data_IF_022282320788
#
_entry.id   IF_022282320788
#
_cell.length_a   1.000
_cell.length_b   1.000
_cell.length_c   1.000
_cell.angle_alpha   90.00
_cell.angle_beta   90.00
_cell.angle_gamma   90.00
#
_symmetry.space_group_name_H-M   'P 1'
#
loop_
_entity.id
_entity.type
_entity.pdbx_description
1 polymer ?
#
# COMPACT_ATOMS: atom_id res chain seq x y z
N UNK A 1 10.91 -13.08 -6.40
CA UNK A 1 11.67 -12.58 -5.76
C UNK A 1 10.97 -11.96 -4.47
N UNK A 2 12.12 -11.88 -3.14
CA UNK A 2 10.93 -11.11 -2.39
C UNK A 2 11.83 -9.98 -1.63
N UNK A 3 11.33 -9.25 -1.18
CA UNK A 3 12.30 -7.76 -0.29
C UNK A 3 12.05 -8.13 0.94
N UNK A 4 13.26 -8.10 1.94
CA UNK A 4 12.35 -8.33 3.78
C UNK A 4 12.71 -6.94 3.85
N UNK A 5 12.94 -5.99 3.36
CA UNK A 5 12.83 -4.06 3.91
C UNK A 5 11.20 -4.21 4.51
N UNK A 6 9.93 -4.91 3.80
CA UNK A 6 8.69 -4.69 4.26
C UNK A 6 8.23 -5.56 5.23
N UNK A 7 7.36 -6.07 5.25
CA UNK A 7 6.54 -6.93 6.10
C UNK A 7 7.47 -8.11 6.29
N UNK A 8 8.40 -8.76 5.71
CA UNK A 8 9.00 -9.49 6.18
C UNK A 8 10.27 -9.34 7.10
N UNK A 9 10.34 -8.09 6.95
CA UNK A 9 11.60 -7.57 8.55
C UNK A 9 12.12 -6.54 8.39
N UNK A 10 11.44 -5.77 8.16
CA UNK A 10 11.31 -4.18 8.40
C UNK A 10 12.71 -3.54 8.21
N UNK A 11 13.85 -4.09 7.69
CA UNK A 11 15.04 -3.63 7.24
C UNK A 11 15.64 -3.50 5.93
N UNK A 12 16.54 -4.21 5.35
CA UNK A 12 17.07 -4.05 3.88
C UNK A 12 17.53 -5.70 3.33
N UNK A 13 17.45 -5.93 1.87
CA UNK A 13 17.94 -7.30 1.77
C UNK A 13 16.50 -7.75 0.99
N UNK A 14 16.66 -8.59 0.88
CA UNK A 14 16.09 -9.78 -0.05
C UNK A 14 16.46 -10.80 -0.36
N UNK A 15 15.71 -11.92 -0.98
CA UNK A 15 15.95 -13.12 -1.76
C UNK A 15 14.91 -13.88 -2.83
N UNK A 16 15.74 -14.42 -3.54
CA UNK A 16 15.14 -15.10 -4.65
C UNK A 16 15.11 -16.74 -4.47
N UNK A 17 13.45 -17.33 -4.39
CA UNK A 17 13.04 -18.69 -4.18
C UNK A 17 12.89 -19.12 -5.66
N UNK A 18 13.37 -20.36 -5.65
CA UNK A 18 13.00 -21.04 -7.04
C UNK A 18 12.52 -22.52 -7.40
N UNK A 19 13.29 -22.75 -8.64
CA UNK A 19 13.53 -23.92 -9.28
C UNK A 19 15.03 -24.01 -8.72
N UNK A 20 15.61 -25.21 -8.74
CA UNK A 20 16.97 -25.43 -8.18
C UNK A 20 17.99 -24.83 -9.12
N UNK A 21 17.66 -25.01 -10.42
CA UNK A 21 18.33 -24.89 -11.32
C UNK A 21 18.40 -23.15 -11.70
N UNK A 22 17.51 -22.36 -11.25
CA UNK A 22 17.65 -21.27 -11.11
C UNK A 22 18.50 -20.76 -10.22
N UNK A 23 18.32 -21.03 -9.09
CA UNK A 23 19.09 -20.97 -8.17
C UNK A 23 20.46 -20.67 -8.31
N UNK A 24 21.00 -21.93 -8.44
CA UNK A 24 22.23 -22.72 -8.67
C UNK A 24 22.48 -21.35 -9.69
N UNK A 25 22.03 -21.18 -10.66
CA UNK A 25 22.32 -20.27 -12.04
C UNK A 25 22.49 -19.04 -11.29
N UNK A 26 21.27 -18.36 -10.77
CA UNK A 26 21.79 -16.93 -9.96
C UNK A 26 22.85 -17.07 -8.93
N UNK A 27 23.53 -17.83 -8.15
CA UNK A 27 24.45 -18.53 -7.24
C UNK A 27 25.79 -17.90 -8.19
N UNK A 28 25.72 -18.43 -9.45
CA UNK A 28 26.92 -18.45 -10.06
C UNK A 28 27.34 -17.31 -10.94
N UNK A 29 26.12 -16.93 -11.54
CA UNK A 29 26.28 -15.48 -12.03
C UNK A 29 25.24 -14.41 -11.96
N UNK A 30 25.11 -14.37 -10.86
CA UNK A 30 23.82 -12.81 -10.28
C UNK A 30 25.03 -11.86 -9.54
N UNK A 31 25.50 -11.16 -10.70
CA UNK A 31 26.36 -10.53 -9.89
C UNK A 31 26.49 -9.47 -8.30
N UNK A 32 24.74 -8.98 -8.17
CA UNK A 32 24.63 -8.12 -6.86
C UNK A 32 25.08 -9.60 -5.64
N UNK A 33 25.25 -10.97 -6.56
CA UNK A 33 24.87 -11.88 -5.37
C UNK A 33 26.72 -12.03 -5.19
N UNK A 34 27.30 -11.94 -6.13
CA UNK A 34 28.91 -12.48 -6.66
C UNK A 34 29.36 -11.38 -5.79
N UNK A 35 29.06 -9.62 -6.31
CA UNK A 35 29.86 -8.46 -5.97
C UNK A 35 29.37 -8.04 -4.26
N UNK A 36 28.02 -7.98 -4.09
CA UNK A 36 27.77 -7.30 -2.93
C UNK A 36 28.02 -7.76 -1.97
N UNK A 37 27.85 -7.00 -0.49
CA UNK A 37 27.92 -8.00 0.78
C UNK A 37 26.64 -8.79 0.91
N UNK A 38 26.61 -9.42 2.07
CA UNK A 38 25.57 -10.32 2.94
C UNK A 38 24.72 -9.80 3.65
N UNK A 39 23.40 -10.06 3.24
CA UNK A 39 22.52 -9.50 4.45
C UNK A 39 22.71 -9.57 6.04
N UNK A 40 23.05 -8.65 6.63
CA UNK A 40 23.24 -8.76 8.04
C UNK A 40 22.19 -10.31 8.79
N UNK A 41 22.85 -11.03 9.55
CA UNK A 41 22.36 -11.88 10.25
C UNK A 41 21.54 -12.13 11.15
N UNK A 42 21.27 -10.66 11.76
CA UNK A 42 19.87 -10.29 12.28
C UNK A 42 18.68 -9.95 11.34
N UNK A 43 18.97 -9.61 10.19
CA UNK A 43 17.87 -9.34 8.98
C UNK A 43 17.62 -10.89 8.91
N UNK A 44 18.26 -11.70 8.55
CA UNK A 44 17.52 -12.92 8.07
C UNK A 44 17.59 -13.78 9.18
N UNK A 45 17.65 -13.93 10.94
CA UNK A 45 17.10 -14.03 11.65
C UNK A 45 15.28 -13.59 11.73
N UNK A 46 15.41 -12.50 11.31
CA UNK A 46 14.05 -11.65 11.63
C UNK A 46 13.08 -12.16 10.71
N UNK A 47 13.83 -12.35 9.38
CA UNK A 47 12.93 -13.30 8.16
C UNK A 47 12.50 -14.44 8.66
N UNK A 48 13.84 -14.91 8.83
CA UNK A 48 13.35 -16.92 9.19
C UNK A 48 12.38 -16.70 10.68
N UNK A 49 12.43 -15.96 11.32
CA UNK A 49 11.25 -15.50 12.49
C UNK A 49 9.91 -15.87 12.16
N UNK A 50 9.76 -14.56 11.02
CA UNK A 50 8.63 -14.19 10.24
C UNK A 50 7.88 -15.30 9.66
N UNK A 51 8.59 -16.05 9.02
CA UNK A 51 8.49 -17.31 7.49
C UNK A 51 7.87 -18.47 8.76
N UNK A 52 8.47 -18.67 10.10
CA UNK A 52 8.16 -19.67 11.14
C UNK A 52 6.74 -19.00 11.59
N UNK A 53 6.47 -18.36 12.17
CA UNK A 53 5.22 -17.10 12.52
C UNK A 53 3.85 -17.57 11.01
N UNK A 54 4.18 -17.12 10.08
CA UNK A 54 3.14 -17.30 9.33
C UNK A 54 3.02 -18.36 8.38
N UNK A 55 3.79 -19.33 8.80
CA UNK A 55 3.42 -20.77 8.49
C UNK A 55 2.49 -21.67 9.08
N UNK A 56 2.74 -21.22 10.40
CA UNK A 56 2.00 -21.93 11.47
C UNK A 56 0.78 -21.51 11.82
N UNK A 57 0.51 -20.17 11.11
CA UNK A 57 -1.16 -19.78 10.83
C UNK A 57 -1.75 -18.32 10.06
N UNK A 58 -2.72 -18.42 9.85
CA UNK A 58 -3.15 -17.62 8.52
C UNK A 58 -3.36 -16.33 9.53
N UNK A 59 -4.49 -16.69 10.89
CA UNK A 59 -4.98 -15.25 11.45
C UNK A 59 -4.65 -13.69 10.89
N UNK A 60 -3.10 -13.80 11.12
CA UNK A 60 -2.96 -12.12 10.57
C UNK A 60 -3.26 -11.88 8.82
N UNK A 61 -3.61 -13.12 8.48
CA UNK A 61 -3.20 -13.13 6.92
C UNK A 61 -5.15 -12.58 6.51
N UNK A 62 -5.80 -13.46 7.63
CA UNK A 62 -7.51 -14.02 7.35
C UNK A 62 -8.10 -12.33 8.07
N UNK A 63 -7.11 -11.80 8.90
CA UNK A 63 -7.53 -10.37 9.56
C UNK A 63 -7.08 -9.52 8.17
N UNK A 64 -6.37 -9.05 8.36
CA UNK A 64 -5.62 -7.99 6.69
C UNK A 64 -6.61 -8.31 6.03
N UNK A 65 -7.00 -9.80 5.24
CA UNK A 65 -8.24 -9.67 4.11
C UNK A 65 -9.50 -8.84 4.59
N UNK A 66 -9.83 -9.50 5.74
CA UNK A 66 -11.11 -9.07 6.40
C UNK A 66 -11.07 -6.99 6.19
N UNK A 67 -9.99 -6.79 6.93
CA UNK A 67 -9.71 -5.36 7.59
C UNK A 67 -9.81 -4.68 5.83
N UNK A 68 -9.01 -5.14 5.05
CA UNK A 68 -9.38 -4.61 3.82
C UNK A 68 -10.50 -4.70 2.56
N UNK A 69 -10.91 -6.00 2.64
CA UNK A 69 -12.62 -5.63 2.26
C UNK A 69 -13.49 -4.75 3.07
N UNK A 70 -13.27 -4.42 4.04
CA UNK A 70 -14.65 -3.83 5.04
C UNK A 70 -13.97 -2.33 4.37
N UNK A 71 -12.71 -1.83 4.55
CA UNK A 71 -12.05 -0.58 4.36
C UNK A 71 -12.59 -0.51 3.08
N UNK A 72 -12.34 -1.12 1.93
CA UNK A 72 -12.97 -1.12 0.30
C UNK A 72 -14.29 -1.26 0.47
N UNK A 73 -14.96 -1.55 0.89
CA UNK A 73 -16.17 -1.51 0.35
C UNK A 73 -17.62 -0.13 1.62
N UNK A 74 -16.45 0.38 2.51
CA UNK A 74 -17.03 1.34 3.31
C UNK A 74 -16.54 2.65 2.16
N UNK A 75 -15.70 2.78 2.15
CA UNK A 75 -14.82 3.91 1.07
C UNK A 75 -15.50 3.96 -0.17
N UNK A 76 -15.66 2.77 -0.59
CA UNK A 76 -16.96 3.11 -1.94
C UNK A 76 -18.35 3.75 -1.83
N UNK A 77 -18.87 2.87 -0.48
CA UNK A 77 -19.82 3.15 -0.02
C UNK A 77 -20.14 4.80 0.05
N UNK A 78 -19.28 5.88 0.76
CA UNK A 78 -18.85 7.06 0.96
C UNK A 78 -18.80 7.72 -0.93
N UNK A 79 -18.58 6.98 -1.61
CA UNK A 79 -18.26 7.40 -2.74
C UNK A 79 -17.33 8.25 -3.41
N UNK A 80 -16.27 6.99 -2.89
CA UNK A 80 -14.61 7.50 -3.13
C UNK A 80 -14.29 6.24 -4.55
N UNK A 81 -13.96 6.69 -5.66
CA UNK A 81 -13.53 6.08 -6.70
C UNK A 81 -11.92 4.95 -5.97
N UNK A 82 -11.96 3.73 -6.33
CA UNK A 82 -11.24 3.16 -5.96
C UNK A 82 -10.55 2.02 -6.83
N UNK A 83 -9.75 1.76 -7.37
CA UNK A 83 -9.46 0.60 -8.31
C UNK A 83 -9.81 -0.74 -7.77
N UNK A 84 -10.45 -1.58 -8.59
CA UNK A 84 -10.62 -2.69 -8.05
C UNK A 84 -9.59 -3.54 -7.68
N UNK A 85 -9.94 -4.82 -6.60
CA UNK A 85 -8.99 -5.53 -6.32
C UNK A 85 -9.11 -5.95 -4.86
N UNK A 86 -8.09 -6.73 -4.52
CA UNK A 86 -8.33 -7.60 -2.72
C UNK A 86 -6.90 -7.47 -2.12
N UNK A 87 -6.28 -6.29 -2.78
CA UNK A 87 -4.77 -6.46 -2.19
C UNK A 87 -5.28 -5.37 -1.09
N UNK A 88 -4.49 -5.31 -0.23
CA UNK A 88 -4.34 -4.36 1.18
C UNK A 88 -4.01 -2.98 1.15
N UNK A 89 -3.03 -2.91 -0.55
CA UNK A 89 -2.62 -1.30 -0.88
C UNK A 89 -4.46 -0.64 -1.36
N UNK A 90 -4.87 -0.13 -0.94
CA UNK A 90 -6.28 0.99 -1.39
C UNK A 90 -5.88 1.87 -2.71
N UNK A 91 -5.71 1.89 -4.02
CA UNK A 91 -6.08 3.48 -4.44
C UNK A 91 -7.05 4.28 -4.19
N UNK A 92 -6.82 5.68 -3.74
CA UNK A 92 -7.83 6.68 -3.67
C UNK A 92 -7.67 7.27 -4.97
N UNK A 93 -8.59 7.53 -5.97
CA UNK A 93 -8.20 8.03 -7.05
C UNK A 93 -8.63 9.16 -6.62
N UNK A 94 -7.83 10.41 -7.01
CA UNK A 94 -8.05 11.56 -7.17
C UNK A 94 -7.30 12.52 -8.47
N UNK A 95 -6.87 11.53 -9.28
CA UNK A 95 -6.56 11.97 -10.99
C UNK A 95 -5.34 13.65 -11.21
N UNK A 96 -6.05 14.38 -10.46
CA UNK A 96 -5.14 15.59 -10.24
C UNK A 96 -3.74 15.66 -9.34
N UNK A 97 -2.56 16.07 -9.45
CA UNK A 97 -1.78 15.58 -8.33
C UNK A 97 -1.31 16.93 -7.42
N UNK A 98 -1.63 18.19 -7.44
CA UNK A 98 -2.31 19.09 -6.18
C UNK A 98 -3.39 18.62 -5.75
N UNK A 99 -4.57 18.49 -6.09
CA UNK A 99 -5.65 17.66 -5.09
C UNK A 99 -4.99 16.52 -4.25
N UNK A 100 -4.15 15.76 -4.93
CA UNK A 100 -3.47 14.69 -3.87
C UNK A 100 -2.87 15.15 -3.30
N UNK A 101 -1.73 16.24 -3.19
CA UNK A 101 -0.83 16.75 -2.11
C UNK A 101 -2.01 17.22 -1.06
N UNK A 102 -2.73 18.62 -1.67
CA UNK A 102 -3.70 18.80 -0.48
C UNK A 102 -4.81 18.23 0.51
N UNK A 103 -5.34 17.47 -0.46
CA UNK A 103 -6.04 15.96 0.24
C UNK A 103 -5.29 15.13 0.51
N UNK A 104 -3.71 15.24 0.61
CA UNK A 104 -3.03 14.35 1.96
C UNK A 104 -2.76 15.48 3.07
N UNK A 105 -2.67 16.65 2.92
CA UNK A 105 -2.20 18.00 3.80
C UNK A 105 -3.16 17.78 4.53
N UNK A 106 -4.85 17.82 4.23
CA UNK A 106 -5.91 18.14 4.89
C UNK A 106 -5.96 16.79 6.11
N UNK A 107 -5.83 15.84 5.13
CA UNK A 107 -5.78 14.63 6.26
C UNK A 107 -4.20 14.43 7.14
N UNK A 108 -3.51 14.62 7.06
CA UNK A 108 -2.86 15.32 8.39
C UNK A 108 -3.06 15.85 9.18
N UNK A 109 -3.86 16.50 8.94
CA UNK A 109 -4.18 17.58 10.04
C UNK A 109 -5.59 16.64 11.07
N UNK A 110 -6.15 15.79 10.06
CA UNK A 110 -7.19 14.92 10.83
C UNK A 110 -6.31 13.86 11.76
N UNK A 111 -5.29 13.68 11.68
CA UNK A 111 -4.59 12.49 12.49
C UNK A 111 -4.16 11.28 11.68
N UNK A 112 -4.84 11.05 10.06
CA UNK A 112 -4.29 10.21 9.18
C UNK A 112 -3.20 10.76 8.14
N UNK A 113 -2.13 9.87 8.13
CA UNK A 113 -1.14 10.38 7.74
C UNK A 113 -0.94 9.30 6.28
N UNK A 114 -1.08 10.01 5.03
CA UNK A 114 -1.21 8.95 3.82
C UNK A 114 -0.59 10.09 3.44
N UNK A 115 0.19 9.62 2.14
CA UNK A 115 1.24 10.44 0.72
C UNK A 115 0.57 10.36 -0.54
N UNK A 116 0.01 11.64 -1.02
CA UNK A 116 -0.40 11.69 -2.15
C UNK A 116 0.91 11.27 -3.29
N UNK A 117 0.29 10.35 -4.49
CA UNK A 117 1.34 9.53 -5.67
C UNK A 117 0.87 10.61 -6.75
N UNK A 118 1.51 11.02 -7.57
CA UNK A 118 1.40 11.82 -8.59
C UNK A 118 2.24 11.85 -10.03
N UNK A 119 2.58 11.55 -11.13
CA UNK A 119 3.42 11.75 -11.61
C UNK A 119 5.06 12.24 -11.30
N UNK A 120 6.11 11.47 -11.60
CA UNK A 120 6.42 10.81 -12.09
C UNK A 120 6.23 9.38 -11.39
N UNK A 121 5.76 9.41 -10.30
CA UNK A 121 5.41 7.78 -9.68
C UNK A 121 4.38 7.07 -10.13
N UNK A 122 3.46 7.85 -10.77
CA UNK A 122 2.62 7.36 -11.31
C UNK A 122 2.15 7.67 -12.47
N UNK A 123 1.70 7.90 -13.52
CA UNK A 123 1.38 7.89 -15.11
C UNK A 123 0.18 9.51 -14.83
N UNK A 124 0.66 10.64 -15.40
CA UNK A 124 -0.15 11.93 -15.68
C UNK A 124 -1.91 11.39 -15.48
N UNK A 125 -2.54 12.14 -15.15
CA UNK A 125 -3.98 12.15 -14.72
C UNK A 125 -4.17 10.63 -14.26
N UNK A 126 -2.97 10.28 -13.48
CA UNK A 126 -3.49 8.82 -12.55
C UNK A 126 -3.11 9.08 -10.64
N UNK A 127 -3.10 10.27 -10.54
CA UNK A 127 -3.03 11.03 -9.24
C UNK A 127 -3.90 10.12 -7.99
N UNK A 128 -3.32 9.80 -7.31
CA UNK A 128 -4.11 9.29 -5.96
C UNK A 128 -3.19 9.03 -4.94
N UNK A 129 -4.32 8.88 -3.81
CA UNK A 129 -3.21 8.22 -2.13
C UNK A 129 -3.60 6.11 -2.39
N UNK A 130 -2.69 5.95 -2.18
CA UNK A 130 -2.66 4.88 -1.33
C UNK A 130 -2.42 4.55 -0.04
N UNK A 131 -3.77 3.69 0.35
CA UNK A 131 -3.84 3.27 1.54
C UNK A 131 -3.33 1.94 1.53
N UNK A 132 -2.16 1.50 3.30
CA UNK A 132 -1.78 0.37 3.50
C UNK A 132 -2.56 -0.25 4.75
N UNK A 133 -3.91 -1.15 4.41
CA UNK A 133 -3.97 -1.31 5.63
C UNK A 133 -3.30 -2.64 6.33
N UNK A 134 -3.47 -2.89 7.58
CA UNK A 134 -2.93 -3.58 8.19
C UNK A 134 -3.06 -4.94 9.33
N UNK A 135 -2.76 -5.93 8.99
CA UNK A 135 -3.28 -6.97 10.22
C UNK A 135 -3.57 -6.03 11.96
N UNK A 136 -2.49 -5.18 12.18
CA UNK A 136 -2.88 -4.71 13.41
C UNK A 136 -4.05 -3.67 13.46
N UNK A 137 -4.27 -2.97 12.24
CA UNK A 137 -5.68 -2.12 12.56
C UNK A 137 -6.75 -2.71 13.08
N UNK A 138 -7.15 -1.86 13.97
CA UNK A 138 -8.72 -2.51 14.24
C UNK A 138 -9.73 -1.26 13.91
N UNK A 139 -10.72 -2.40 13.16
CA UNK A 139 -12.04 -1.04 12.98
C UNK A 139 -12.10 -0.13 13.65
N UNK A 140 -12.31 0.64 14.91
CA UNK A 140 -12.02 1.90 15.25
C UNK A 140 -10.88 2.82 14.18
N UNK A 141 -9.73 2.26 13.92
CA UNK A 141 -8.70 2.51 13.03
C UNK A 141 -9.58 3.19 12.09
N UNK A 142 -10.25 2.03 11.40
CA UNK A 142 -10.74 2.18 10.13
C UNK A 142 -11.44 3.01 9.90
N UNK A 143 -12.50 2.99 10.64
CA UNK A 143 -13.70 3.99 10.56
C UNK A 143 -13.15 5.58 10.79
N UNK A 144 -12.06 5.41 12.04
CA UNK A 144 -11.86 7.27 11.98
C UNK A 144 -10.99 7.79 10.67
N UNK A 145 -10.30 6.22 9.94
CA UNK A 145 -9.93 6.85 8.72
C UNK A 145 -10.85 7.62 7.38
N UNK A 146 -12.09 6.30 7.55
CA UNK A 146 -13.45 6.77 6.67
C UNK A 146 -13.73 7.74 6.96
N UNK A 147 -13.95 8.03 8.01
CA UNK A 147 -14.84 9.37 8.39
C UNK A 147 -13.81 10.58 7.87
N UNK A 148 -12.41 10.47 8.36
CA UNK A 148 -11.58 11.64 7.95
C UNK A 148 -11.58 11.63 5.94
N UNK A 149 -11.37 10.44 5.80
CA UNK A 149 -11.82 10.87 4.13
C UNK A 149 -12.81 11.53 3.46
N UNK A 150 -13.51 10.77 4.11
CA UNK A 150 -15.24 11.51 3.82
C UNK A 150 -15.28 13.04 4.01
N UNK A 151 -14.88 13.17 5.47
CA UNK A 151 -15.25 14.86 5.47
C UNK A 151 -14.04 15.68 4.76
N UNK A 152 -13.10 14.87 4.15
CA UNK A 152 -11.76 15.96 3.25
C UNK A 152 -12.41 15.49 1.88
N UNK A 153 -13.27 14.63 1.54
CA UNK A 153 -14.06 13.98 0.44
C UNK A 153 -15.24 15.35 0.19
N UNK A 154 -16.05 15.36 0.98
CA UNK A 154 -16.83 16.70 1.20
C UNK A 154 -15.93 17.89 0.93
N UNK A 155 -15.52 18.41 1.35
CA UNK A 155 -14.32 19.17 1.53
C UNK A 155 -14.17 19.96 -0.28
N UNK A 156 -13.48 19.06 -0.82
CA UNK A 156 -13.30 19.27 -2.67
C UNK A 156 -14.74 18.72 -3.01
N UNK A 157 -15.58 18.33 -2.97
CA UNK A 157 -16.54 17.92 -3.41
C UNK A 157 -16.10 16.73 -4.73
N UNK A 158 -15.60 15.56 -4.23
CA UNK A 158 -15.52 15.03 -5.16
C UNK A 158 -16.31 13.46 -4.86
N UNK A 159 -17.02 13.14 -4.08
CA UNK A 159 -17.56 12.09 -3.64
C UNK A 159 -18.60 11.76 -4.14
N UNK A 160 -19.01 10.40 -5.03
CA UNK A 160 -19.55 10.33 -6.41
C UNK A 160 -19.75 10.64 -7.31
N UNK A 161 -18.18 11.26 -7.77
CA UNK A 161 -17.73 11.82 -8.88
C UNK A 161 -16.68 10.82 -9.68
N UNK A 162 -17.00 11.18 -10.96
CA UNK A 162 -16.22 10.03 -12.15
C UNK A 162 -14.95 10.91 -11.89
N UNK A 163 -14.03 10.68 -12.97
CA UNK A 163 -12.58 10.71 -13.49
C UNK A 163 -12.93 11.68 -14.28
N UNK A 164 -13.86 12.05 -15.04
CA UNK A 164 -13.97 12.98 -16.14
C UNK A 164 -14.31 14.29 -15.32
N UNK A 165 -15.44 14.50 -14.35
CA UNK A 165 -15.87 15.34 -13.58
C UNK A 165 -14.88 16.12 -12.31
N UNK A 166 -13.77 14.98 -12.06
CA UNK A 166 -12.87 15.28 -11.28
C UNK A 166 -11.66 16.56 -12.34
N UNK A 167 -11.32 15.68 -13.75
CA UNK A 167 -10.51 16.39 -14.04
C UNK A 167 -10.96 17.48 -14.36
N UNK A 168 -12.51 17.83 -15.02
CA UNK A 168 -13.29 18.69 -15.61
C UNK A 168 -12.53 20.13 -14.37
N UNK A 169 -13.08 19.12 -13.03
CA UNK A 169 -12.92 20.44 -12.41
C UNK A 169 -11.65 21.17 -11.37
N UNK A 170 -10.58 20.24 -11.33
CA UNK A 170 -9.45 19.89 -11.03
C UNK A 170 -8.18 20.45 -12.03
N UNK A 171 -8.63 20.18 -13.40
CA UNK A 171 -7.59 19.66 -14.69
C UNK A 171 -6.86 18.42 -14.44
N UNK A 172 -5.92 18.32 -15.22
CA UNK A 172 -5.06 17.10 -15.19
C UNK A 172 -3.77 17.30 -14.28
#
# INVERSE_FOLDING_TARGET
TTTMGKALGGASGGCVSGRKELVDLLRQRARPYLFSNTVPPVIVSAASKVLDIISKTTERRDKLEKNTLYFRKKMTEAGFDIKPGIHPIVPIMLYNAKLASDFARDLYYEGIYVVGFSYPVVPQGQARIRVQISAVHETKHLDKAIEAFTKIGKKYDILGKDKEQIIEKYGL
#
